data_IF_114723448208
#
_entry.id   IF_114723448208
#
_cell.length_a   1.000
_cell.length_b   1.000
_cell.length_c   1.000
_cell.angle_alpha   90.00
_cell.angle_beta   90.00
_cell.angle_gamma   90.00
#
_symmetry.space_group_name_H-M   'P 1'
#
loop_
_entity.id
_entity.type
_entity.pdbx_description
1 polymer ?
#
# COMPACT_ATOMS: atom_id res chain seq x y z
N UNK A 1 -55.73 -79.84 34.46
CA UNK A 1 -55.96 -78.95 33.36
C UNK A 1 -55.40 -77.22 33.23
N UNK A 2 -54.65 -77.44 32.67
CA UNK A 2 -53.82 -76.12 32.47
C UNK A 2 -54.05 -74.86 32.65
N UNK A 3 -53.90 -73.81 33.32
CA UNK A 3 -54.23 -72.31 33.37
C UNK A 3 -54.05 -71.92 31.86
N UNK A 4 -53.07 -72.05 31.04
CA UNK A 4 -53.18 -71.83 30.19
C UNK A 4 -53.83 -72.16 28.74
N UNK A 5 -54.37 -73.26 29.01
CA UNK A 5 -54.97 -74.17 28.04
C UNK A 5 -56.88 -73.05 28.48
N UNK A 6 -56.85 -72.63 29.42
CA UNK A 6 -58.24 -71.75 29.59
C UNK A 6 -58.11 -70.33 28.72
N UNK A 7 -57.05 -69.68 28.76
CA UNK A 7 -56.91 -68.35 28.43
C UNK A 7 -56.87 -68.59 26.79
N UNK A 8 -55.94 -69.54 26.41
CA UNK A 8 -56.15 -69.51 24.93
C UNK A 8 -57.39 -69.59 24.05
N UNK A 9 -58.13 -70.95 25.13
CA UNK A 9 -60.09 -71.09 24.90
C UNK A 9 -60.86 -69.16 24.58
N UNK A 10 -60.32 -68.94 25.80
CA UNK A 10 -61.31 -67.76 26.10
C UNK A 10 -60.38 -66.86 24.96
N UNK A 11 -59.33 -66.56 24.34
CA UNK A 11 -59.14 -65.54 23.66
C UNK A 11 -59.70 -65.82 21.93
N UNK A 12 -59.72 -67.91 21.90
CA UNK A 12 -60.39 -67.51 20.51
C UNK A 12 -61.82 -67.70 20.60
N UNK A 13 -62.43 -67.88 21.62
CA UNK A 13 -64.14 -67.63 21.90
C UNK A 13 -64.55 -65.82 21.86
N UNK A 14 -63.24 -64.79 22.10
CA UNK A 14 -63.93 -63.82 22.24
C UNK A 14 -63.52 -63.01 20.78
N UNK A 15 -62.03 -64.16 20.03
CA UNK A 15 -62.21 -63.69 18.46
C UNK A 15 -63.26 -63.96 17.68
N UNK A 16 -63.97 -65.26 17.58
CA UNK A 16 -65.04 -65.81 16.94
C UNK A 16 -66.03 -64.93 17.50
N UNK A 17 -66.10 -64.63 18.58
CA UNK A 17 -67.39 -63.67 19.02
C UNK A 17 -66.93 -62.17 18.16
N UNK A 18 -66.20 -61.92 18.14
CA UNK A 18 -65.77 -60.21 17.59
C UNK A 18 -66.01 -60.32 16.09
N UNK A 19 -65.34 -62.24 15.22
CA UNK A 19 -65.71 -62.28 13.96
C UNK A 19 -67.71 -62.45 14.13
N UNK A 20 -68.43 -63.06 14.83
CA UNK A 20 -69.40 -62.92 14.51
C UNK A 20 -69.99 -61.68 14.88
N UNK A 21 -69.80 -60.99 15.48
CA UNK A 21 -70.28 -59.36 15.61
C UNK A 21 -70.33 -58.74 14.47
N UNK A 22 -68.97 -58.55 13.51
CA UNK A 22 -68.80 -58.27 12.17
C UNK A 22 -69.12 -59.07 11.23
N UNK A 23 -69.48 -60.47 11.22
CA UNK A 23 -70.43 -60.93 10.25
C UNK A 23 -71.96 -60.44 10.55
N UNK A 24 -72.53 -60.65 11.48
CA UNK A 24 -74.21 -60.22 11.77
C UNK A 24 -74.75 -58.53 11.68
N UNK A 25 -73.36 -57.77 11.64
CA UNK A 25 -74.14 -56.63 11.46
C UNK A 25 -73.90 -56.31 9.66
N UNK A 26 -74.24 -56.96 8.94
CA UNK A 26 -73.92 -57.53 7.63
C UNK A 26 -75.19 -58.07 6.81
N UNK A 27 -76.44 -58.12 7.84
CA UNK A 27 -77.99 -57.91 7.14
C UNK A 27 -78.57 -56.49 7.29
N UNK A 28 -78.57 -55.75 6.49
CA UNK A 28 -78.91 -54.27 6.26
C UNK A 28 -78.16 -53.56 5.00
N UNK A 29 -78.62 -54.09 4.42
CA UNK A 29 -78.01 -52.88 2.86
C UNK A 29 -76.23 -52.68 2.58
N UNK A 30 -76.52 -52.27 1.51
CA UNK A 30 -74.78 -52.07 1.32
C UNK A 30 -74.32 -50.90 1.68
N UNK A 31 -73.34 -50.62 1.99
CA UNK A 31 -72.31 -49.75 2.39
C UNK A 31 -71.20 -49.79 1.48
N UNK A 32 -71.22 -49.39 0.58
CA UNK A 32 -70.40 -49.09 -0.74
C UNK A 32 -68.86 -48.88 -0.42
N UNK A 33 -68.07 -49.15 -0.69
CA UNK A 33 -66.36 -49.12 -0.49
C UNK A 33 -65.83 -47.49 -1.37
N UNK A 34 -67.17 -46.53 -1.46
CA UNK A 34 -67.07 -45.49 -2.01
C UNK A 34 -66.96 -44.47 -0.42
N UNK A 35 -67.37 -44.50 0.23
CA UNK A 35 -67.60 -44.19 1.85
C UNK A 35 -66.13 -43.59 2.09
N UNK A 36 -65.42 -44.81 2.21
CA UNK A 36 -63.61 -45.18 3.06
C UNK A 36 -63.08 -44.38 1.65
N UNK A 37 -63.34 -44.39 0.50
CA UNK A 37 -62.31 -43.57 -0.41
C UNK A 37 -62.80 -42.09 -1.03
N UNK A 38 -63.62 -41.82 -0.47
CA UNK A 38 -63.88 -40.01 0.00
C UNK A 38 -63.86 -39.40 0.85
N UNK A 39 -63.65 -40.14 2.27
CA UNK A 39 -63.12 -39.75 3.33
C UNK A 39 -61.90 -39.65 3.82
N UNK A 40 -60.80 -40.82 2.92
CA UNK A 40 -60.05 -40.65 3.58
C UNK A 40 -58.51 -39.71 1.92
N UNK A 41 -59.41 -39.82 1.20
CA UNK A 41 -58.99 -38.89 -0.07
C UNK A 41 -58.74 -37.37 0.52
N UNK A 42 -59.80 -36.73 0.89
CA UNK A 42 -59.48 -35.09 1.00
C UNK A 42 -58.61 -35.31 2.43
N UNK A 43 -58.39 -36.06 3.55
CA UNK A 43 -57.64 -36.14 4.74
C UNK A 43 -56.29 -36.58 4.02
N UNK A 44 -56.13 -37.58 3.47
CA UNK A 44 -54.53 -37.92 2.70
C UNK A 44 -54.04 -36.89 1.57
N UNK A 45 -54.62 -35.58 1.02
CA UNK A 45 -54.85 -34.47 0.30
C UNK A 45 -54.51 -33.46 1.37
N UNK A 46 -54.69 -33.15 2.56
CA UNK A 46 -54.21 -32.34 3.37
C UNK A 46 -53.36 -32.91 3.93
N UNK A 47 -52.95 -34.06 4.90
CA UNK A 47 -51.68 -34.40 5.06
C UNK A 47 -50.67 -34.36 4.58
N UNK A 48 -50.70 -34.61 2.86
CA UNK A 48 -49.81 -34.74 2.26
C UNK A 48 -49.59 -33.35 1.77
N UNK A 49 -50.58 -32.47 1.48
CA UNK A 49 -50.36 -30.87 1.33
C UNK A 49 -49.77 -30.32 2.73
N UNK A 50 -50.17 -30.89 3.59
CA UNK A 50 -49.72 -29.87 4.86
C UNK A 50 -48.15 -30.26 4.86
N UNK A 51 -47.61 -31.89 5.23
CA UNK A 51 -46.57 -32.35 5.16
C UNK A 51 -45.47 -31.73 3.81
N UNK A 52 -46.01 -31.43 2.51
CA UNK A 52 -45.29 -30.71 1.58
C UNK A 52 -45.56 -29.42 1.90
N UNK A 53 -46.10 -28.41 2.35
CA UNK A 53 -45.85 -26.99 2.90
C UNK A 53 -44.86 -27.31 3.90
N UNK A 54 -44.70 -27.87 5.19
CA UNK A 54 -43.82 -28.14 5.99
C UNK A 54 -42.63 -28.33 5.51
N UNK A 55 -42.38 -29.26 4.45
CA UNK A 55 -40.88 -29.70 3.79
C UNK A 55 -40.34 -28.43 2.86
N UNK A 56 -41.80 -27.94 2.44
CA UNK A 56 -40.99 -26.74 1.40
C UNK A 56 -40.98 -25.58 2.09
N UNK A 57 -41.18 -25.24 3.66
CA UNK A 57 -41.41 -24.18 4.37
C UNK A 57 -39.48 -24.25 4.99
N UNK A 58 -39.36 -25.47 5.56
CA UNK A 58 -37.93 -25.80 5.85
C UNK A 58 -37.07 -26.18 5.00
N UNK A 59 -37.30 -26.08 3.54
CA UNK A 59 -36.77 -26.45 2.67
C UNK A 59 -36.30 -24.93 1.99
N UNK A 60 -37.28 -23.93 2.19
CA UNK A 60 -36.53 -22.44 1.99
C UNK A 60 -36.10 -22.01 2.81
N UNK A 61 -36.01 -22.24 4.11
CA UNK A 61 -35.27 -21.59 5.40
C UNK A 61 -33.65 -22.23 5.45
N UNK A 62 -33.76 -23.74 5.28
CA UNK A 62 -32.31 -24.44 4.95
C UNK A 62 -31.92 -24.06 3.72
N UNK A 63 -32.29 -24.08 2.67
CA UNK A 63 -31.94 -23.15 1.11
C UNK A 63 -31.60 -21.48 1.59
N UNK A 64 -32.63 -21.02 2.33
CA UNK A 64 -31.99 -19.33 2.82
C UNK A 64 -31.32 -19.10 3.59
N UNK A 65 -30.46 -20.30 4.66
CA UNK A 65 -29.42 -20.21 5.86
C UNK A 65 -28.36 -21.26 4.63
N UNK A 66 -28.38 -21.59 4.14
CA UNK A 66 -26.88 -22.30 3.30
C UNK A 66 -26.61 -21.54 2.60
N UNK A 67 -27.44 -20.75 1.14
CA UNK A 67 -27.12 -19.42 0.26
C UNK A 67 -26.68 -18.29 1.21
N UNK A 68 -27.52 -17.51 2.29
CA UNK A 68 -26.82 -16.80 3.64
C UNK A 68 -25.17 -16.99 3.70
N UNK A 69 -25.28 -18.29 5.07
CA UNK A 69 -23.68 -18.72 5.14
C UNK A 69 -22.75 -18.45 4.20
N UNK A 70 -23.21 -19.06 2.45
CA UNK A 70 -22.18 -19.12 1.43
C UNK A 70 -22.05 -17.82 0.93
N UNK A 71 -22.91 -16.67 1.00
CA UNK A 71 -22.81 -15.52 0.10
C UNK A 71 -22.48 -14.63 1.28
N UNK A 72 -22.46 -14.32 2.83
CA UNK A 72 -21.79 -14.13 3.82
C UNK A 72 -19.92 -13.65 3.31
N UNK A 73 -19.45 -14.92 3.50
CA UNK A 73 -18.11 -14.67 3.27
C UNK A 73 -17.26 -14.16 1.98
N UNK A 74 -18.29 -13.99 0.63
CA UNK A 74 -18.21 -13.58 -0.64
C UNK A 74 -18.34 -11.89 -0.26
N UNK A 75 -19.30 -11.31 0.09
CA UNK A 75 -20.08 -10.11 0.94
C UNK A 75 -18.58 -9.25 1.67
N UNK A 76 -18.26 -10.68 2.70
CA UNK A 76 -16.78 -9.93 3.39
C UNK A 76 -16.09 -9.83 2.88
N UNK A 77 -15.66 -11.11 2.02
CA UNK A 77 -14.14 -10.96 0.98
C UNK A 77 -14.51 -9.33 -0.04
N UNK A 78 -15.68 -9.16 -0.34
CA UNK A 78 -15.82 -8.27 -1.00
C UNK A 78 -15.15 -6.63 -0.92
N UNK A 79 -15.89 -6.53 0.39
CA UNK A 79 -15.77 -5.56 1.88
C UNK A 79 -13.95 -5.51 1.83
N UNK A 80 -13.62 -6.69 2.18
CA UNK A 80 -12.12 -6.29 2.49
C UNK A 80 -11.64 -6.33 1.29
N UNK A 81 -11.52 -6.64 -0.11
CA UNK A 81 -11.20 -6.48 -0.77
C UNK A 81 -11.40 -4.36 -1.60
N UNK A 82 -12.85 -4.11 -1.13
CA UNK A 82 -12.74 -2.57 -1.16
C UNK A 82 -11.83 -1.54 -0.69
N UNK A 83 -11.75 -1.95 0.44
CA UNK A 83 -11.15 -1.77 1.92
C UNK A 83 -9.44 -1.56 1.57
N UNK A 84 -9.09 -2.84 0.78
CA UNK A 84 -7.47 -2.83 0.35
C UNK A 84 -7.33 -1.75 -0.49
N UNK A 85 -8.22 -2.21 -1.78
CA UNK A 85 -8.30 -1.28 -2.91
C UNK A 85 -8.12 0.34 -2.32
N UNK A 86 -9.30 0.89 -1.73
CA UNK A 86 -8.62 2.11 -1.22
C UNK A 86 -7.63 2.68 -0.31
N UNK A 87 -7.01 1.58 0.30
CA UNK A 87 -6.02 1.67 1.00
C UNK A 87 -4.71 1.64 0.38
N UNK A 88 -4.61 1.04 -0.93
CA UNK A 88 -4.01 1.02 -2.11
C UNK A 88 -3.37 2.20 -2.73
N UNK A 89 -4.78 2.55 -2.96
CA UNK A 89 -4.85 4.09 -3.94
C UNK A 89 -4.41 5.25 -2.92
N UNK A 90 -4.90 4.94 -1.83
CA UNK A 90 -4.39 6.22 -0.79
C UNK A 90 -2.86 6.27 -0.72
N UNK A 91 -2.12 5.05 -0.66
CA UNK A 91 -0.55 4.70 -0.40
C UNK A 91 0.09 5.24 -1.78
N UNK A 92 -0.86 4.87 -2.93
CA UNK A 92 -0.31 4.84 -4.31
C UNK A 92 -0.48 6.59 -4.84
N UNK A 93 -0.72 7.33 -4.27
CA UNK A 93 -1.55 8.93 -4.62
C UNK A 93 -0.11 9.42 -3.35
N UNK A 94 -0.16 9.40 -2.44
CA UNK A 94 1.12 9.85 -1.57
C UNK A 94 2.48 9.20 -1.67
N UNK A 95 2.46 7.87 -2.64
CA UNK A 95 3.65 7.93 -2.90
C UNK A 95 4.28 8.46 -4.41
N UNK A 96 3.40 8.38 -5.35
CA UNK A 96 3.34 9.46 -6.26
C UNK A 96 3.86 11.07 -6.18
N UNK A 97 2.85 11.18 -5.03
CA UNK A 97 3.35 12.43 -4.64
C UNK A 97 4.68 12.88 -4.10
N UNK A 98 5.79 11.77 -3.87
CA UNK A 98 7.16 11.96 -2.54
C UNK A 98 8.20 11.33 -4.14
N UNK A 99 7.50 10.92 -4.85
CA UNK A 99 8.66 10.47 -6.18
C UNK A 99 8.98 11.94 -7.40
N UNK A 100 7.41 12.55 -7.11
CA UNK A 100 7.61 13.99 -7.97
C UNK A 100 8.79 14.81 -7.13
N UNK A 101 8.29 15.01 -6.12
CA UNK A 101 8.92 15.98 -4.81
C UNK A 101 10.76 15.34 -5.05
N UNK A 102 10.65 14.19 -4.83
CA UNK A 102 12.28 13.85 -5.29
C UNK A 102 12.81 13.94 -6.91
N UNK A 103 12.19 13.77 -7.82
CA UNK A 103 12.42 14.31 -9.03
C UNK A 103 12.97 15.56 -9.03
N UNK A 104 11.79 17.02 -8.40
CA UNK A 104 12.08 18.02 -8.58
C UNK A 104 13.41 18.89 -7.69
N UNK A 105 13.99 17.54 -6.38
CA UNK A 105 15.10 17.75 -5.28
C UNK A 105 16.10 17.61 -6.32
N UNK A 106 16.52 16.54 -6.90
CA UNK A 106 17.58 15.99 -7.82
C UNK A 106 17.82 16.82 -9.17
N UNK A 107 16.47 17.86 -9.47
CA UNK A 107 17.32 18.68 -10.53
C UNK A 107 17.68 19.71 -9.85
N UNK A 108 16.60 20.34 -8.66
CA UNK A 108 17.56 21.62 -7.97
C UNK A 108 19.08 21.59 -7.43
N UNK A 109 19.57 19.91 -6.96
CA UNK A 109 20.43 19.68 -6.48
C UNK A 109 21.70 19.76 -7.67
N UNK A 110 21.32 18.93 -8.94
CA UNK A 110 21.96 19.05 -9.90
C UNK A 110 22.25 20.30 -10.66
N UNK A 111 21.38 21.50 -10.67
CA UNK A 111 21.28 22.73 -10.87
C UNK A 111 22.28 23.22 -9.71
N UNK A 112 22.27 23.52 -8.66
CA UNK A 112 23.35 24.13 -8.29
C UNK A 112 24.91 23.39 -8.11
N UNK A 113 24.75 21.82 -8.26
CA UNK A 113 26.13 21.55 -8.19
C UNK A 113 26.52 21.89 -9.41
N UNK A 114 26.22 22.05 -11.10
CA UNK A 114 26.73 22.72 -11.78
C UNK A 114 26.93 24.09 -11.53
N UNK A 115 26.25 24.85 -10.84
CA UNK A 115 26.52 26.37 -10.57
C UNK A 115 27.97 26.29 -9.59
N UNK A 116 28.19 25.19 -8.68
CA UNK A 116 29.40 25.45 -8.03
C UNK A 116 30.45 25.04 -8.81
N UNK A 117 30.32 23.66 -9.37
CA UNK A 117 31.22 23.53 -10.50
C UNK A 117 31.77 24.71 -11.17
N UNK A 118 31.18 24.90 -12.54
CA UNK A 118 31.43 26.34 -12.97
C UNK A 118 32.17 27.41 -12.11
N UNK A 119 32.13 27.68 -10.88
CA UNK A 119 32.18 28.42 -10.20
C UNK A 119 33.81 28.33 -9.84
N UNK A 120 33.88 27.04 -9.55
CA UNK A 120 35.38 26.69 -9.20
C UNK A 120 36.08 26.50 -10.63
N UNK A 121 34.85 26.46 -11.42
CA UNK A 121 35.76 26.18 -13.55
C UNK A 121 36.41 27.24 -13.69
N UNK A 122 35.74 28.68 -12.92
CA UNK A 122 36.04 29.72 -14.08
C UNK A 122 37.35 29.83 -13.57
N UNK A 123 38.13 30.50 -14.36
CA UNK A 123 39.14 31.03 -14.49
C UNK A 123 39.59 32.01 -13.42
N UNK A 124 38.86 33.11 -13.02
CA UNK A 124 38.85 34.40 -12.52
C UNK A 124 39.16 33.53 -10.63
N UNK A 125 37.99 32.81 -10.46
CA UNK A 125 38.53 32.09 -8.92
C UNK A 125 39.27 31.34 -8.68
N UNK A 126 40.07 30.74 -9.69
CA UNK A 126 40.99 29.96 -9.78
C UNK A 126 42.32 30.69 -9.48
N UNK A 127 42.39 32.10 -10.06
CA UNK A 127 43.24 33.09 -10.46
C UNK A 127 43.33 33.50 -8.68
N UNK A 128 42.33 33.90 -8.13
CA UNK A 128 41.86 34.65 -6.99
C UNK A 128 42.33 33.87 -5.90
N UNK A 129 41.89 32.39 -6.01
CA UNK A 129 42.65 31.53 -5.15
C UNK A 129 43.92 31.01 -5.15
N UNK A 130 44.73 31.30 -5.92
CA UNK A 130 46.25 31.10 -6.60
C UNK A 130 47.38 32.71 -5.50
N UNK A 131 46.22 33.53 -5.86
CA UNK A 131 46.89 34.81 -5.32
C UNK A 131 46.68 34.64 -3.46
N UNK A 132 45.51 34.13 -2.99
CA UNK A 132 45.09 34.17 -2.08
C UNK A 132 46.18 33.11 -1.27
N UNK A 133 46.58 32.09 -2.19
CA UNK A 133 47.62 30.83 -1.75
C UNK A 133 48.79 31.45 -1.54
N UNK A 134 48.90 32.23 -2.13
CA UNK A 134 50.77 33.24 -2.30
C UNK A 134 50.80 34.12 -1.35
N UNK A 135 49.55 34.95 -1.21
CA UNK A 135 49.57 35.75 0.63
C UNK A 135 50.20 34.67 1.43
N UNK A 136 49.35 33.43 2.06
CA UNK A 136 49.64 33.03 2.66
C UNK A 136 50.89 32.35 3.19
N UNK A 137 51.49 32.09 1.91
CA UNK A 137 53.08 31.55 2.13
C UNK A 137 53.94 32.71 2.45
N UNK A 138 53.69 33.92 1.60
CA UNK A 138 54.52 35.41 1.67
C UNK A 138 54.37 35.67 3.78
N UNK A 139 53.02 35.47 4.16
CA UNK A 139 52.75 35.59 5.60
C UNK A 139 53.44 34.46 6.07
N UNK A 140 53.27 33.49 5.78
CA UNK A 140 54.01 32.49 6.84
C UNK A 140 55.60 32.32 6.66
N UNK A 141 56.36 33.24 5.80
CA UNK A 141 57.65 33.44 5.20
C UNK A 141 58.12 34.49 6.36
N UNK A 142 57.16 35.00 7.06
CA UNK A 142 57.09 36.29 7.59
C UNK A 142 57.45 37.60 7.57
N UNK A 143 56.68 37.61 6.05
CA UNK A 143 56.73 38.84 5.90
C UNK A 143 55.86 39.81 6.25
N UNK A 144 55.87 41.00 5.89
CA UNK A 144 54.65 41.91 6.22
C UNK A 144 53.71 42.52 4.83
N UNK A 145 52.62 42.56 5.09
CA UNK A 145 52.00 43.43 4.02
C UNK A 145 52.18 44.93 4.11
N UNK A 146 52.65 45.53 2.81
CA UNK A 146 53.12 46.91 2.80
C UNK A 146 54.81 47.33 3.08
N UNK A 147 55.43 46.40 4.26
CA UNK A 147 56.85 46.61 4.33
C UNK A 147 58.11 45.61 3.22
N UNK A 148 57.76 44.59 3.19
CA UNK A 148 58.35 43.70 2.01
C UNK A 148 57.26 43.54 0.88
N UNK A 149 56.19 43.46 0.69
CA UNK A 149 55.64 43.08 -0.57
C UNK A 149 53.95 43.74 -0.24
N UNK A 150 53.77 44.10 -1.49
CA UNK A 150 52.84 45.02 -1.97
C UNK A 150 51.60 44.07 -3.07
N UNK A 151 50.73 44.47 -3.02
CA UNK A 151 49.50 43.48 -3.23
C UNK A 151 48.80 44.34 -4.27
N UNK A 152 48.17 44.10 -5.51
CA UNK A 152 47.44 44.81 -6.55
C UNK A 152 46.05 45.01 -5.59
N UNK A 153 45.58 45.75 -5.46
CA UNK A 153 44.64 46.46 -4.93
C UNK A 153 43.31 46.73 -6.05
N UNK A 154 42.28 45.89 -6.09
CA UNK A 154 41.45 46.03 -7.57
C UNK A 154 41.12 47.54 -7.14
N UNK A 155 41.39 47.75 -8.57
CA UNK A 155 40.98 49.05 -8.74
C UNK A 155 41.86 50.36 -8.64
N UNK A 156 43.20 50.28 -7.97
CA UNK A 156 44.48 51.10 -8.35
C UNK A 156 45.32 50.84 -9.40
N UNK A 157 45.31 52.16 -10.13
CA UNK A 157 46.26 52.37 -11.37
C UNK A 157 47.36 52.88 -10.94
N UNK A 158 48.09 51.86 -10.51
CA UNK A 158 49.80 51.94 -10.23
C UNK A 158 50.31 52.09 -12.19
N UNK A 159 50.07 53.21 -12.53
CA UNK A 159 50.55 53.52 -13.82
C UNK A 159 52.31 54.29 -13.61
N UNK A 160 52.93 53.95 -12.53
CA UNK A 160 54.76 54.25 -12.53
C UNK A 160 55.21 53.44 -12.48
N UNK A 161 55.92 53.59 -13.53
CA UNK A 161 57.10 53.28 -14.05
C UNK A 161 57.81 51.69 -14.30
N UNK A 162 57.29 50.93 -15.16
CA UNK A 162 58.14 50.69 -16.25
C UNK A 162 57.98 50.73 -18.17
N UNK A 163 58.76 51.58 -18.22
CA UNK A 163 59.21 51.94 -19.82
C UNK A 163 59.61 50.71 -20.09
N UNK A 164 59.08 49.88 -20.53
CA UNK A 164 59.29 48.75 -21.71
C UNK A 164 58.10 47.81 -22.36
N UNK A 165 58.22 47.77 -23.47
CA UNK A 165 57.53 46.93 -24.35
C UNK A 165 56.88 45.34 -23.80
N UNK A 166 55.96 45.31 -22.87
CA UNK A 166 55.66 43.86 -22.01
C UNK A 166 55.04 44.60 -20.96
N UNK A 167 54.17 45.39 -20.48
CA UNK A 167 53.82 45.42 -18.80
C UNK A 167 53.13 44.78 -18.85
N UNK A 168 53.68 43.39 -18.77
CA UNK A 168 52.52 42.51 -17.76
C UNK A 168 52.40 42.67 -16.37
N UNK A 169 51.63 42.97 -16.00
CA UNK A 169 51.34 43.08 -14.45
C UNK A 169 51.52 41.86 -13.05
N UNK A 170 52.66 42.18 -12.79
CA UNK A 170 52.36 40.54 -11.67
C UNK A 170 51.66 40.77 -10.46
N UNK A 171 51.45 39.78 -10.03
CA UNK A 171 50.21 39.58 -9.05
C UNK A 171 51.06 40.33 -7.87
N UNK A 172 52.06 40.45 -7.52
CA UNK A 172 53.11 40.57 -5.82
C UNK A 172 54.41 40.93 -6.09
N UNK A 173 54.41 42.17 -6.06
CA UNK A 173 56.26 42.50 -5.64
C UNK A 173 56.55 42.65 -4.66
N UNK A 174 57.79 42.10 -4.29
CA UNK A 174 58.41 41.94 -3.35
C UNK A 174 59.27 42.79 -3.07
N UNK A 175 60.15 43.23 -2.20
CA UNK A 175 61.58 44.38 -1.63
C UNK A 175 62.18 43.73 -0.65
N UNK A 176 63.22 43.32 -1.86
CA UNK A 176 64.01 42.99 -1.01
C UNK A 176 65.43 43.75 -0.04
N UNK A 177 66.17 43.15 1.02
CA UNK A 177 66.63 44.13 1.45
C UNK A 177 68.35 44.85 1.30
N UNK A 178 68.52 44.18 -0.01
CA UNK A 178 69.72 44.80 -0.78
C UNK A 178 69.37 45.51 -1.92
N UNK A 179 67.63 46.49 -1.50
CA UNK A 179 67.18 47.54 -2.55
C UNK A 179 66.60 46.50 -3.74
N UNK A 180 67.13 45.37 -3.80
CA UNK A 180 66.01 45.24 -5.70
C UNK A 180 64.61 44.27 -5.17
N UNK A 181 63.79 44.27 -6.38
CA UNK A 181 62.63 44.02 -6.54
C UNK A 181 62.02 42.79 -7.35
N UNK A 182 61.77 41.74 -6.42
CA UNK A 182 60.95 40.08 -7.19
C UNK A 182 59.40 40.71 -7.06
N UNK A 183 59.03 40.21 -8.70
CA UNK A 183 57.85 40.04 -9.44
C UNK A 183 57.79 38.42 -9.09
N UNK A 184 56.32 38.37 -8.51
CA UNK A 184 55.59 36.97 -8.58
C UNK A 184 54.47 36.81 -8.98
N UNK A 185 54.49 35.93 -10.12
CA UNK A 185 52.80 35.88 -10.95
C UNK A 185 52.60 34.52 -10.03
N UNK A 186 51.21 34.40 -9.37
CA UNK A 186 50.73 33.04 -9.17
C UNK A 186 50.27 32.32 -10.14
N UNK A 187 51.14 30.97 -10.86
CA UNK A 187 49.93 29.95 -11.52
C UNK A 187 49.57 28.84 -10.41
N UNK A 188 47.92 29.10 -10.90
CA UNK A 188 47.22 27.93 -10.21
C UNK A 188 47.64 26.62 -10.81
N UNK A 189 47.54 25.55 -10.40
CA UNK A 189 47.40 23.80 -10.88
C UNK A 189 46.04 23.69 -11.62
N UNK A 190 46.39 23.53 -12.93
CA UNK A 190 45.31 22.72 -14.15
C UNK A 190 45.10 21.63 -14.31
#
# INVERSE_FOLDING_TARGET
>A
MDPLLIVIILLVLVIAGLIFKLSQDQHGSPVSAEDVATKLEPKMLELLSKAMKNNNDEFTELAGTKTENLLNPFKNQIKNLDTAVKDLKASHESEKGTVKTLGEQIMDLASSNRSVTESLRSSTSRGLWGEHQLRNVIRLAGMERHITYDEQKVGQNLEQELEGEGSGKPDFVLSLPNGSSLAIDSKAPT
#
